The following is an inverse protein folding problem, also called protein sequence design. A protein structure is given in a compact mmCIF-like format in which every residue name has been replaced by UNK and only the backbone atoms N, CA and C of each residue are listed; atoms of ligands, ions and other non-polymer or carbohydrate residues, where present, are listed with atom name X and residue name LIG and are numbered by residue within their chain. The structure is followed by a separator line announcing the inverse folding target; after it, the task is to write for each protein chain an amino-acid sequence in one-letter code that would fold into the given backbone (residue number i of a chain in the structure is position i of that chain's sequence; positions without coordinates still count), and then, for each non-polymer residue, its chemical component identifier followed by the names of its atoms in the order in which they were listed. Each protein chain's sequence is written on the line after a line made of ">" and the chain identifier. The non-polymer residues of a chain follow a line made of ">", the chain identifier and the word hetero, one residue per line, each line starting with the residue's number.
data_IF_805734108964
#
_entry.id   IF_805734108964
#
_cell.length_a   1.000
_cell.length_b   1.000
_cell.length_c   1.000
_cell.angle_alpha   90.00
_cell.angle_beta   90.00
_cell.angle_gamma   90.00
#
_symmetry.space_group_name_H-M   'P 1'
#
loop_
_entity.id
_entity.type
_entity.pdbx_description
1 polymer ?
#
# COMPACT_ATOMS: atom_id res chain seq x y z
N UNK A 1 4.78 -9.38 11.68
CA UNK A 1 6.55 -10.06 12.11
C UNK A 1 6.59 -9.14 13.68
N UNK A 2 6.98 -9.63 14.81
CA UNK A 2 7.35 -8.81 16.16
C UNK A 2 8.84 -9.44 16.28
N UNK A 3 9.34 -8.57 17.10
CA UNK A 3 10.27 -9.03 18.17
C UNK A 3 10.09 -9.16 19.63
N UNK A 4 10.33 -10.01 19.75
CA UNK A 4 10.46 -10.18 20.89
C UNK A 4 11.87 -10.34 22.06
N UNK A 5 11.98 -9.75 23.16
CA UNK A 5 12.82 -10.16 23.73
C UNK A 5 13.72 -11.10 24.54
N UNK A 6 13.26 -12.47 24.32
CA UNK A 6 13.38 -13.40 24.53
C UNK A 6 12.49 -14.64 24.18
N UNK A 7 12.75 -16.05 23.95
CA UNK A 7 11.82 -16.85 23.39
C UNK A 7 10.50 -17.00 24.41
N UNK A 8 9.67 -16.73 23.69
CA UNK A 8 8.38 -17.24 24.46
C UNK A 8 7.72 -18.01 23.87
N UNK A 9 6.61 -19.30 24.73
CA UNK A 9 5.66 -20.03 23.40
C UNK A 9 4.83 -19.32 22.53
N UNK A 10 4.66 -20.24 21.29
CA UNK A 10 4.38 -19.93 20.21
C UNK A 10 2.55 -20.00 20.23
N UNK A 11 2.65 -18.68 19.80
CA UNK A 11 0.64 -18.54 19.62
C UNK A 11 -0.18 -18.93 18.45
N UNK A 12 -0.99 -19.00 18.44
CA UNK A 12 -2.30 -19.60 17.23
C UNK A 12 -1.99 -18.57 15.94
N UNK A 13 -1.34 -19.13 15.18
CA UNK A 13 -0.82 -18.64 14.04
C UNK A 13 0.77 -17.92 13.98
N UNK A 14 1.59 -18.14 14.39
CA UNK A 14 3.11 -18.15 14.45
C UNK A 14 3.86 -19.07 13.80
N UNK A 15 4.30 -18.63 12.86
CA UNK A 15 4.78 -19.97 11.66
C UNK A 15 6.60 -19.80 11.92
N UNK A 16 6.86 -18.65 11.79
CA UNK A 16 8.24 -18.92 11.96
C UNK A 16 8.98 -17.97 12.86
N UNK A 17 9.88 -18.70 13.25
CA UNK A 17 11.12 -18.03 14.64
C UNK A 17 12.40 -18.08 13.69
N UNK A 18 12.94 -16.70 14.01
CA UNK A 18 14.38 -16.27 13.55
C UNK A 18 14.91 -16.01 14.98
N UNK A 19 15.83 -16.90 15.78
CA UNK A 19 16.18 -16.47 17.01
C UNK A 19 17.69 -16.01 17.14
N UNK A 20 17.84 -14.65 17.58
CA UNK A 20 19.14 -14.53 17.63
C UNK A 20 20.02 -14.57 19.06
N UNK A 21 21.20 -14.21 18.58
CA UNK A 21 21.98 -14.98 19.50
C UNK A 21 22.13 -14.21 20.57
N UNK A 22 21.85 -13.17 20.87
CA UNK A 22 21.18 -12.19 22.10
C UNK A 22 20.08 -12.63 22.78
N UNK A 23 19.41 -13.59 22.38
CA UNK A 23 18.34 -14.26 22.48
C UNK A 23 16.68 -13.77 22.34
N UNK A 24 16.71 -12.82 21.43
CA UNK A 24 15.87 -12.19 20.84
C UNK A 24 15.17 -12.86 19.49
N UNK A 25 14.23 -12.98 19.49
CA UNK A 25 13.24 -13.18 18.57
C UNK A 25 12.71 -12.63 17.69
N UNK A 26 12.73 -13.16 16.60
CA UNK A 26 11.82 -12.39 15.14
C UNK A 26 11.18 -13.13 14.82
N UNK A 27 9.80 -12.91 15.20
CA UNK A 27 8.53 -14.04 15.22
C UNK A 27 7.22 -13.79 13.91
N UNK A 28 7.21 -14.27 13.12
CA UNK A 28 6.35 -14.35 11.95
C UNK A 28 4.72 -15.14 12.17
N UNK A 29 3.90 -13.97 11.86
CA UNK A 29 2.49 -14.91 12.56
C UNK A 29 1.91 -14.15 11.47
N UNK A 30 1.32 -15.58 10.72
CA UNK A 30 0.30 -15.18 9.58
C UNK A 30 -0.96 -15.72 9.96
N UNK A 31 -2.06 -15.12 10.01
CA UNK A 31 -3.16 -16.46 10.11
C UNK A 31 -3.93 -16.93 9.02
N UNK A 32 -4.07 -15.78 7.99
CA UNK A 32 -4.36 -16.21 6.90
C UNK A 32 -3.29 -17.31 5.81
N UNK A 33 -1.53 -17.01 6.18
CA UNK A 33 -0.75 -17.94 5.18
C UNK A 33 -1.08 -17.36 4.32
N UNK A 34 -0.76 -16.08 3.78
CA UNK A 34 -0.42 -15.44 2.21
C UNK A 34 0.70 -14.98 2.21
N UNK A 35 1.72 -14.51 3.29
CA UNK A 35 2.65 -14.21 3.03
C UNK A 35 3.29 -14.98 2.67
N UNK A 36 5.10 -15.29 2.52
CA UNK A 36 5.98 -15.80 2.10
C UNK A 36 7.75 -15.77 2.74
N UNK A 37 8.10 -16.88 2.93
CA UNK A 37 9.89 -16.44 3.35
C UNK A 37 10.28 -17.26 2.37
N UNK A 38 11.20 -16.21 1.53
CA UNK A 38 11.88 -17.19 0.28
C UNK A 38 13.00 -16.50 0.44
N UNK A 39 14.41 -17.51 0.49
CA UNK A 39 15.91 -17.38 0.50
C UNK A 39 16.61 -17.35 -1.39
N UNK A 40 16.76 -15.84 -1.24
CA UNK A 40 17.30 -15.69 -2.70
C UNK A 40 18.83 -15.39 -2.27
N UNK A 41 19.84 -15.69 -3.34
CA UNK A 41 21.04 -15.44 -3.56
C UNK A 41 21.37 -13.62 -4.07
N UNK A 42 20.80 -13.31 -4.98
CA UNK A 42 20.85 -12.42 -5.65
C UNK A 42 19.45 -11.32 -5.75
N UNK A 43 18.99 -10.71 -5.12
CA UNK A 43 17.65 -10.09 -5.54
C UNK A 43 17.64 -9.38 -7.07
N UNK A 44 18.30 -9.28 -7.75
CA UNK A 44 18.35 -9.04 -8.95
C UNK A 44 17.68 -10.22 -9.89
N UNK A 45 17.56 -11.51 -9.53
CA UNK A 45 17.22 -12.66 -10.36
C UNK A 45 15.97 -12.62 -9.68
N UNK A 46 15.39 -13.06 -8.40
CA UNK A 46 13.98 -12.89 -7.96
C UNK A 46 13.44 -12.73 -8.32
N UNK A 47 11.83 -13.85 -8.48
CA UNK A 47 11.16 -13.76 -9.70
C UNK A 47 10.06 -13.20 -9.22
N UNK A 48 10.03 -12.47 -7.84
CA UNK A 48 9.49 -11.73 -6.89
C UNK A 48 9.24 -10.50 -6.79
N UNK A 49 10.88 -10.44 -7.19
CA UNK A 49 11.19 -8.62 -7.18
C UNK A 49 11.61 -7.89 -8.45
N UNK A 50 12.06 -8.78 -9.08
CA UNK A 50 12.48 -8.36 -10.66
C UNK A 50 11.77 -8.00 -11.69
N UNK A 51 10.30 -7.76 -11.56
CA UNK A 51 9.70 -7.08 -12.60
C UNK A 51 8.59 -6.20 -11.68
N UNK A 52 9.08 -5.86 -10.69
CA UNK A 52 8.85 -4.56 -9.94
C UNK A 52 8.64 -3.48 -10.62
N UNK A 53 7.89 -2.25 -10.50
CA UNK A 53 7.77 -1.06 -11.17
C UNK A 53 8.55 0.11 -10.10
N UNK A 54 8.71 1.63 -10.16
CA UNK A 54 9.50 2.04 -9.25
C UNK A 54 8.84 2.10 -7.95
N UNK A 55 9.61 2.50 -6.96
CA UNK A 55 9.36 2.97 -5.59
C UNK A 55 8.53 4.82 -5.77
N UNK A 56 7.19 4.24 -5.49
CA UNK A 56 6.80 5.81 -5.30
C UNK A 56 7.02 7.40 -4.94
N UNK A 57 7.53 7.47 -3.51
CA UNK A 57 8.44 7.92 -3.26
C UNK A 57 9.74 8.38 -4.02
N UNK A 58 10.34 7.76 -4.27
CA UNK A 58 11.29 8.02 -5.44
C UNK A 58 10.63 8.97 -6.58
N UNK A 59 12.21 9.60 -7.14
CA UNK A 59 12.07 10.71 -8.84
C UNK A 59 11.42 9.63 -9.40
N UNK A 60 12.04 8.61 -9.50
CA UNK A 60 11.49 8.18 -10.81
C UNK A 60 10.02 7.88 -11.04
N UNK A 61 9.43 7.83 -10.18
CA UNK A 61 7.59 7.64 -10.12
C UNK A 61 7.77 9.84 -10.06
N UNK A 62 7.17 9.30 -10.84
CA UNK A 62 6.94 11.14 -11.96
C UNK A 62 5.75 11.43 -12.74
N UNK A 63 5.38 12.34 -12.56
CA UNK A 63 3.92 12.96 -13.76
C UNK A 63 4.79 12.01 -15.28
N UNK A 64 5.35 12.34 -15.95
CA UNK A 64 6.00 12.24 -17.04
C UNK A 64 6.28 10.89 -17.02
N UNK A 65 6.39 10.13 -16.18
CA UNK A 65 6.98 8.49 -15.92
C UNK A 65 5.08 7.98 -16.34
N UNK A 66 4.16 8.47 -15.09
CA UNK A 66 2.83 7.82 -15.29
C UNK A 66 1.95 8.19 -16.41
N UNK A 67 2.52 9.48 -17.03
CA UNK A 67 2.00 9.51 -18.13
C UNK A 67 2.38 8.73 -19.41
N UNK A 68 3.07 8.52 -19.70
CA UNK A 68 4.13 7.97 -20.38
C UNK A 68 3.27 6.17 -20.36
N UNK A 69 3.32 5.60 -19.05
CA UNK A 69 2.63 4.28 -18.71
C UNK A 69 1.12 4.00 -19.48
N UNK A 70 0.04 5.26 -19.09
CA UNK A 70 -0.87 5.52 -19.20
C UNK A 70 -0.98 5.00 -20.99
N UNK A 71 -0.46 5.66 -21.53
CA UNK A 71 -0.67 5.55 -23.59
C UNK A 71 -0.99 4.27 -23.54
N UNK A 72 -2.15 4.15 -24.68
CA UNK A 72 -2.45 2.70 -24.91
C UNK A 72 -3.38 2.08 -24.22
N UNK A 73 -3.30 2.38 -22.45
CA UNK A 73 -4.04 1.38 -21.32
C UNK A 73 -5.71 1.48 -21.35
N UNK A 74 -6.76 0.43 -21.61
CA UNK A 74 -7.94 0.62 -21.74
C UNK A 74 -8.67 0.09 -20.53
N UNK A 75 -7.62 -0.65 -19.48
CA UNK A 75 -8.04 -0.63 -18.14
C UNK A 75 -8.69 0.54 -17.45
N UNK A 76 -9.37 -0.06 -16.21
CA UNK A 76 -9.59 1.58 -15.53
C UNK A 76 -8.50 1.75 -14.39
N UNK A 77 -8.35 2.96 -14.22
CA UNK A 77 -7.25 3.95 -13.02
C UNK A 77 -6.75 2.76 -11.99
N UNK A 78 -7.96 2.60 -11.12
CA UNK A 78 -7.77 1.81 -9.66
C UNK A 78 -6.87 0.25 -9.83
N UNK A 79 -7.09 -0.27 -10.82
CA UNK A 79 -6.46 -1.79 -10.68
C UNK A 79 -5.35 -1.18 -11.75
N UNK A 80 -4.79 -0.26 -12.31
CA UNK A 80 -4.11 0.28 -12.69
C UNK A 80 -2.66 0.62 -11.90
N UNK A 81 -3.16 1.69 -10.80
CA UNK A 81 -2.64 1.79 -9.70
C UNK A 81 -2.25 0.95 -8.77
N UNK A 82 -2.90 -0.27 -8.66
CA UNK A 82 -2.48 -1.45 -7.68
C UNK A 82 -1.65 -2.49 -8.33
N UNK A 83 -1.19 -2.30 -9.83
CA UNK A 83 -0.59 -3.26 -10.14
C UNK A 83 1.31 -2.87 -10.13
N UNK A 84 1.58 -3.49 -9.33
CA UNK A 84 3.17 -3.87 -8.93
C UNK A 84 4.35 -3.69 -10.15
N UNK A 85 3.88 -3.51 -11.42
CA UNK A 85 4.69 -3.54 -12.97
C UNK A 85 4.75 -2.49 -12.85
N UNK A 86 4.22 -1.49 -12.51
CA UNK A 86 3.65 -0.11 -12.57
C UNK A 86 4.15 0.91 -11.34
N UNK A 87 3.94 0.31 -10.27
CA UNK A 87 4.51 1.58 -9.24
C UNK A 87 3.93 0.44 -8.04
N UNK A 88 4.78 0.21 -6.92
CA UNK A 88 4.94 -0.62 -5.73
C UNK A 88 4.48 -0.26 -4.64
N UNK A 89 3.89 -0.71 -3.55
CA UNK A 89 3.12 0.01 -2.78
C UNK A 89 2.03 0.67 -2.73
N UNK A 90 1.63 0.66 -3.27
CA UNK A 90 -0.06 1.44 -3.61
C UNK A 90 -0.83 0.55 -3.50
N UNK A 91 -1.29 0.08 -2.50
CA UNK A 91 -2.40 -0.58 -2.35
C UNK A 91 -3.95 -0.30 -2.45
N UNK A 92 -4.70 -1.27 -1.74
CA UNK A 92 -6.29 -0.93 -1.98
C UNK A 92 -6.85 0.38 -1.23
N UNK A 93 -6.00 0.95 -0.07
CA UNK A 93 -6.52 1.56 0.96
C UNK A 93 -5.97 2.86 -0.18
N UNK A 94 -4.55 2.96 -0.70
CA UNK A 94 -3.52 3.93 -0.86
C UNK A 94 -4.23 4.66 -2.22
N UNK A 95 -4.60 3.52 -2.93
CA UNK A 95 -5.34 3.79 -4.35
C UNK A 95 -6.75 4.59 -3.97
N UNK A 96 -7.59 4.19 -3.29
CA UNK A 96 -9.24 4.97 -2.85
C UNK A 96 -8.37 6.64 -2.59
N UNK A 97 -7.46 6.61 -1.67
CA UNK A 97 -7.57 7.78 -0.91
C UNK A 97 -6.43 8.62 -2.12
N UNK A 98 -5.38 7.96 -2.94
CA UNK A 98 -5.20 9.29 -3.37
C UNK A 98 -6.11 9.43 -4.86
N UNK A 99 -6.78 9.10 -5.17
CA UNK A 99 -7.65 8.83 -6.35
C UNK A 99 -8.78 10.08 -5.38
N UNK A 100 -8.95 10.03 -5.04
CA UNK A 100 -10.08 10.99 -3.90
C UNK A 100 -9.80 12.48 -4.26
N UNK A 101 -8.41 12.02 -3.62
CA UNK A 101 -7.48 13.22 -3.52
C UNK A 101 -7.33 14.48 -4.51
N UNK A 102 -7.04 13.38 -5.87
CA UNK A 102 -6.83 13.83 -7.09
C UNK A 102 -8.00 14.38 -7.88
N UNK A 103 -9.41 14.32 -7.48
CA UNK A 103 -10.30 13.91 -7.99
C UNK A 103 -10.80 13.40 -9.24
N UNK A 104 -9.67 12.40 -9.18
CA UNK A 104 -10.23 11.54 -9.84
C UNK A 104 -10.69 10.06 -9.89
N UNK A 105 -12.15 9.87 -10.67
CA UNK A 105 -12.75 8.69 -10.91
C UNK A 105 -12.63 7.23 -10.97
N UNK A 106 -12.25 6.23 -10.54
CA UNK A 106 -11.95 5.00 -9.75
C UNK A 106 -11.91 4.50 -11.23
N UNK A 107 -13.05 4.43 -12.09
CA UNK A 107 -13.17 3.74 -13.55
C UNK A 107 -13.06 3.99 -14.36
N UNK A 108 -12.43 5.30 -14.67
CA UNK A 108 -11.89 5.99 -15.43
C UNK A 108 -10.66 5.30 -15.80
N UNK A 109 -11.09 5.41 -17.45
CA UNK A 109 -10.16 4.73 -18.21
C UNK A 109 -8.48 5.52 -18.15
N UNK A 110 -7.45 4.87 -17.71
CA UNK A 110 -5.92 5.04 -17.77
C UNK A 110 -5.73 6.12 -19.03
N UNK A 111 -5.87 5.57 -20.48
CA UNK A 111 -5.45 6.73 -21.51
C UNK A 111 -6.39 7.91 -21.82
N UNK A 112 -7.28 7.58 -20.94
CA UNK A 112 -7.92 9.67 -21.15
C UNK A 112 -7.16 10.45 -19.71
N UNK A 113 -6.36 9.86 -19.38
CA UNK A 113 -5.23 10.83 -18.32
C UNK A 113 -4.76 12.05 -19.34
N UNK A 114 -5.15 13.62 -18.57
CA UNK A 114 -3.82 14.13 -19.04
C UNK A 114 -2.62 14.20 -18.37
N UNK A 115 -1.35 14.84 -18.92
CA UNK A 115 -0.33 15.48 -17.92
C UNK A 115 -0.24 15.79 -16.87
N UNK A 116 -1.39 16.83 -16.75
CA UNK A 116 -1.50 17.61 -15.70
C UNK A 116 -2.88 16.29 -14.71
N UNK A 117 -3.49 15.81 -15.15
CA UNK A 117 -3.91 14.85 -14.01
C UNK A 117 -2.79 14.02 -13.46
N UNK A 118 -2.06 13.63 -14.35
CA UNK A 118 -0.93 12.37 -14.08
C UNK A 118 -0.36 12.82 -12.61
N UNK A 119 0.35 14.56 -12.84
CA UNK A 119 1.34 15.56 -11.86
C UNK A 119 0.08 15.34 -10.87
N UNK A 120 -0.54 15.70 -10.45
CA UNK A 120 -1.79 15.92 -9.61
C UNK A 120 -1.95 14.35 -8.61
N UNK A 121 -1.97 13.53 -9.64
CA UNK A 121 -2.43 11.94 -9.02
C UNK A 121 -0.56 12.02 -8.71
N UNK A 122 0.38 12.21 -9.63
CA UNK A 122 1.56 11.20 -8.39
C UNK A 122 1.72 12.22 -7.35
N UNK A 123 1.70 13.35 -7.17
CA UNK A 123 1.58 14.38 -5.97
C UNK A 123 0.65 14.00 -4.87
N UNK A 124 -0.38 13.74 -5.15
CA UNK A 124 -1.53 12.66 -4.18
C UNK A 124 -0.95 11.74 -3.61
N UNK A 125 -0.74 10.49 -4.54
CA UNK A 125 0.04 9.79 -4.23
C UNK A 125 1.32 9.33 -3.22
N UNK A 126 2.22 10.35 -3.38
CA UNK A 126 3.26 10.96 -2.33
C UNK A 126 3.02 11.16 -1.50
N UNK A 127 1.99 12.33 -1.34
CA UNK A 127 1.22 13.13 -0.18
C UNK A 127 0.58 11.94 0.66
N UNK A 128 -0.41 10.96 0.32
CA UNK A 128 -1.13 10.13 1.35
C UNK A 128 -0.12 8.86 1.99
N UNK A 129 1.23 8.20 0.83
CA UNK A 129 1.86 7.68 1.50
C UNK A 129 2.51 8.34 2.58
N UNK A 130 3.18 9.62 2.43
CA UNK A 130 4.58 9.95 2.95
C UNK A 130 3.39 9.99 4.55
N UNK A 131 2.33 10.71 4.41
CA UNK A 131 1.31 11.02 5.53
C UNK A 131 0.89 9.49 6.05
N UNK A 132 1.28 8.80 5.71
CA UNK A 132 0.21 6.87 6.28
C UNK A 132 1.85 6.91 7.16
N UNK A 133 3.46 6.61 6.43
CA UNK A 133 4.63 6.66 6.86
C UNK A 133 4.42 7.23 8.19
N UNK A 134 4.34 8.89 8.22
CA UNK A 134 4.82 9.59 9.25
C UNK A 134 3.51 9.35 10.55
N UNK A 135 2.53 8.30 10.04
CA UNK A 135 1.70 8.31 10.88
C UNK A 135 1.83 7.00 11.52
N UNK A 136 2.84 5.62 11.30
CA UNK A 136 3.21 4.63 11.95
C UNK A 136 2.42 3.79 10.68
N UNK A 137 1.55 3.70 9.48
CA UNK A 137 0.75 2.94 8.70
C UNK A 137 -0.91 3.09 9.19
N UNK A 138 -1.40 2.29 8.05
CA UNK A 138 -2.84 2.15 8.82
C UNK A 138 -3.06 1.09 9.14
N UNK A 139 -3.47 0.57 11.12
CA UNK A 139 -3.85 -0.29 11.20
C UNK A 139 -4.83 -0.62 10.77
N UNK A 140 -5.43 -1.84 9.93
CA UNK A 140 -6.44 -2.58 9.61
C UNK A 140 -6.43 -3.96 10.82
N UNK A 141 -7.69 -3.62 11.64
CA UNK A 141 -7.86 -5.22 12.24
C UNK A 141 -6.96 -6.01 12.91
N UNK A 142 -6.11 -6.02 12.80
CA UNK A 142 -4.82 -7.24 12.86
C UNK A 142 -3.19 -6.93 12.60
N UNK A 143 -2.91 -5.29 12.19
CA UNK A 143 -2.16 -5.39 11.70
C UNK A 143 -0.83 -4.42 12.99
N UNK A 144 0.00 -5.34 13.73
CA UNK A 144 0.87 -4.45 15.00
C UNK A 144 1.96 -3.96 14.44
N UNK A 145 2.63 -2.85 14.77
CA UNK A 145 3.68 -2.52 14.38
C UNK A 145 4.93 -3.81 14.72
N UNK A 146 6.39 -3.49 14.88
CA UNK A 146 7.26 -4.55 14.82
C UNK A 146 7.43 -4.29 17.06
N UNK A 147 6.96 -3.34 17.13
CA UNK A 147 7.02 -2.99 18.83
C UNK A 147 6.06 -3.60 19.45
N UNK A 148 4.51 -4.22 18.58
CA UNK A 148 3.36 -4.92 19.36
C UNK A 148 3.18 -4.23 19.49
N UNK A 149 2.61 -2.54 18.94
CA UNK A 149 1.65 -1.64 19.17
C UNK A 149 0.62 -1.67 18.15
N UNK A 150 -0.36 -1.80 18.10
CA UNK A 150 -1.35 -0.81 17.03
C UNK A 150 -0.75 0.13 16.75
N UNK A 151 -1.04 0.33 15.69
CA UNK A 151 -0.60 1.81 14.63
C UNK A 151 -1.51 2.46 15.59
N UNK A 152 -1.51 3.58 16.17
CA UNK A 152 -2.18 4.59 17.00
C UNK A 152 -3.18 5.67 16.57
N UNK A 153 -2.77 6.03 15.07
CA UNK A 153 -3.54 6.89 14.49
C UNK A 153 -4.18 5.80 13.63
N UNK A 154 -5.74 5.72 13.68
CA UNK A 154 -6.76 5.38 12.11
C UNK A 154 -6.25 6.62 11.31
N UNK A 155 -5.91 6.59 9.92
CA UNK A 155 -5.56 7.42 9.12
C UNK A 155 -7.50 8.14 9.07
N UNK A 156 -6.94 9.71 9.18
CA UNK A 156 -7.75 10.15 8.57
C UNK A 156 -8.16 9.69 7.10
N UNK A 157 -9.30 8.47 6.93
CA UNK A 157 -9.51 8.34 5.57
C UNK A 157 -11.10 8.59 5.07
N UNK A 158 -10.94 9.17 4.20
CA UNK A 158 -11.37 10.55 3.80
C UNK A 158 -13.21 9.46 2.66
N UNK A 159 -12.50 7.85 2.14
CA UNK A 159 -13.36 7.22 1.40
C UNK A 159 -13.27 5.76 1.77
N UNK A 160 -11.79 4.94 1.77
CA UNK A 160 -11.75 3.29 2.07
C UNK A 160 -12.40 3.35 3.82
N UNK A 161 -13.02 2.63 3.42
CA UNK A 161 -14.18 1.62 4.77
C UNK A 161 -15.32 2.69 4.88
N UNK A 162 -15.60 3.96 4.33
CA UNK A 162 -16.63 4.85 4.70
C UNK A 162 -17.92 4.47 3.59
N UNK A 163 -17.91 3.03 2.99
CA UNK A 163 -19.65 3.14 2.16
C UNK A 163 -20.35 3.65 2.97
N UNK A 164 -21.42 4.35 2.14
CA UNK A 164 -22.55 4.55 2.67
C UNK A 164 -22.49 5.97 3.90
N UNK A 165 -21.52 6.50 4.45
CA UNK A 165 -21.33 7.79 5.27
C UNK A 165 -21.23 8.93 4.55
N UNK A 166 -21.25 9.99 5.28
CA UNK A 166 -21.11 11.26 4.11
C UNK A 166 -19.79 11.57 3.80
N UNK A 167 -19.66 12.45 2.97
CA UNK A 167 -18.55 12.30 2.38
C UNK A 167 -18.27 13.75 3.05
N UNK A 168 -16.53 14.03 3.77
CA UNK A 168 -16.26 14.86 4.42
C UNK A 168 -15.95 16.01 4.23
N UNK A 169 -15.49 16.55 2.90
CA UNK A 169 -15.71 17.83 1.63
C UNK A 169 -16.98 18.41 1.38
N UNK A 170 -17.54 17.39 0.49
CA UNK A 170 -19.20 17.71 0.03
C UNK A 170 -20.52 17.40 1.02
N UNK A 171 -20.19 16.13 1.53
CA UNK A 171 -21.19 15.79 2.14
C UNK A 171 -22.25 14.43 1.17
N UNK A 172 -22.21 14.26 0.62
CA UNK A 172 -22.44 13.33 -0.57
C UNK A 172 -22.37 12.13 0.30
N UNK A 173 -23.02 11.37 -0.15
CA UNK A 173 -22.83 9.65 0.16
C UNK A 173 -21.78 8.85 0.07
N UNK A 174 -20.79 8.49 0.46
CA UNK A 174 -19.73 7.69 -0.37
C UNK A 174 -20.44 6.39 -1.19
N UNK A 175 -19.94 6.12 -2.04
CA UNK A 175 -20.22 4.96 -2.70
C UNK A 175 -18.97 4.00 -3.07
N UNK A 176 -19.62 2.33 -3.01
CA UNK A 176 -18.32 1.57 -3.29
C UNK A 176 -18.81 0.85 -4.89
N UNK A 177 -18.14 1.34 -5.86
CA UNK A 177 -17.99 0.24 -7.13
C UNK A 177 -17.31 -0.39 -6.82
N UNK A 178 -17.90 -1.58 -7.47
CA UNK A 178 -17.06 -3.26 -7.60
C UNK A 178 -16.28 -3.09 -8.98
#
# INVERSE_FOLDING_TARGET
>A
VRILPEEQPEEKHDHIDLVFRDGKVLRYTDPRRFGAWLWCEDLATSSVLAHLGPEPLSAQFNAQYLYQQSKNKKIAIKPWLMDNKLVVGVGNIYANEALFSSGIMPDRKVSSLTEQECDVLVNAIKTVLTRSIEQGGTTLKDFLQSDGKPGYFAQELFVYGRKDKACLICGHTIESIK
#
